data_IF_491169342592
#
_entry.id   IF_491169342592
#
_cell.length_a   1.000
_cell.length_b   1.000
_cell.length_c   1.000
_cell.angle_alpha   90.00
_cell.angle_beta   90.00
_cell.angle_gamma   90.00
#
_symmetry.space_group_name_H-M   'P 1'
#
loop_
_entity.id
_entity.type
_entity.pdbx_description
1 polymer ?
#
# COMPACT_ATOMS: atom_id res chain seq x y z
N UNK A 1 -17.91 -5.25 -5.95
CA UNK A 1 -16.77 -4.83 -6.34
C UNK A 1 -16.67 -3.12 -6.63
N UNK A 2 -16.09 -2.45 -6.23
CA UNK A 2 -16.33 -0.42 -6.35
C UNK A 2 -16.15 -0.59 -8.29
N UNK A 3 -16.75 0.24 -8.59
CA UNK A 3 -16.99 0.18 -10.40
C UNK A 3 -15.48 0.65 -11.22
N UNK A 4 -14.65 1.39 -10.11
CA UNK A 4 -13.47 1.76 -10.69
C UNK A 4 -12.81 1.20 -10.75
N UNK A 5 -12.10 -0.18 -9.80
CA UNK A 5 -11.54 -1.59 -9.59
C UNK A 5 -11.90 -2.49 -11.02
N UNK A 6 -13.50 -2.54 -11.27
CA UNK A 6 -13.61 -3.21 -11.93
C UNK A 6 -13.44 -3.01 -13.54
N UNK A 7 -13.22 -1.68 -13.41
CA UNK A 7 -12.47 -1.42 -15.01
C UNK A 7 -11.46 -1.62 -15.33
N UNK A 8 -10.38 -1.07 -14.23
CA UNK A 8 -9.00 -1.18 -14.27
C UNK A 8 -8.45 -2.41 -14.39
N UNK A 9 -9.00 -3.55 -13.60
CA UNK A 9 -8.45 -4.93 -13.06
C UNK A 9 -7.55 -5.19 -14.28
N UNK A 10 -8.68 -5.58 -15.53
CA UNK A 10 -7.44 -6.15 -16.75
C UNK A 10 -6.47 -5.64 -16.92
N UNK A 11 -6.29 -4.14 -16.93
CA UNK A 11 -5.17 -3.33 -17.03
C UNK A 11 -4.06 -4.02 -15.72
N UNK A 12 -4.73 -3.93 -14.63
CA UNK A 12 -3.40 -4.50 -13.78
C UNK A 12 -3.01 -5.95 -13.50
N UNK A 13 -4.47 -6.49 -14.19
CA UNK A 13 -3.71 -8.11 -14.30
C UNK A 13 -2.33 -8.60 -15.01
N UNK A 14 -1.81 -7.65 -16.18
CA UNK A 14 -1.12 -7.51 -17.12
C UNK A 14 0.42 -7.59 -16.32
N UNK A 15 -0.02 -7.17 -15.03
CA UNK A 15 1.02 -6.82 -14.54
C UNK A 15 2.24 -5.66 -15.07
N UNK A 16 1.58 -5.42 -16.37
CA UNK A 16 2.95 -4.10 -16.69
C UNK A 16 3.60 -2.66 -15.81
N UNK A 17 2.74 -2.36 -15.13
CA UNK A 17 2.79 -1.41 -13.73
C UNK A 17 3.94 -1.67 -12.93
N UNK A 18 4.13 -3.46 -12.90
CA UNK A 18 5.30 -3.79 -12.33
C UNK A 18 6.98 -3.42 -13.16
N UNK A 19 6.22 -4.34 -14.42
CA UNK A 19 7.95 -3.45 -15.08
C UNK A 19 7.91 -2.06 -15.15
N UNK A 20 7.01 -1.57 -15.28
CA UNK A 20 6.93 -0.03 -15.64
C UNK A 20 7.51 1.20 -14.27
N UNK A 21 7.89 0.54 -13.36
CA UNK A 21 7.96 0.76 -12.05
C UNK A 21 7.02 2.04 -11.35
N UNK A 22 5.54 1.46 -11.79
CA UNK A 22 4.34 2.31 -11.40
C UNK A 22 3.87 2.08 -9.95
N UNK A 23 3.54 2.82 -8.87
CA UNK A 23 2.42 2.78 -7.85
C UNK A 23 1.00 2.18 -8.38
N UNK A 24 0.56 0.98 -7.54
CA UNK A 24 -1.32 1.58 -7.29
C UNK A 24 -1.79 1.63 -6.09
N UNK A 25 -1.93 2.69 -6.05
CA UNK A 25 -2.92 3.30 -4.62
C UNK A 25 -4.17 2.68 -4.57
N UNK A 26 -4.94 1.70 -3.58
CA UNK A 26 -5.72 1.29 -3.35
C UNK A 26 -6.38 2.10 -2.69
N UNK A 27 -7.36 3.42 -2.43
CA UNK A 27 -7.81 4.09 -1.57
C UNK A 27 -9.19 3.47 -1.24
N UNK A 28 -10.05 4.06 0.22
CA UNK A 28 -11.20 4.00 0.45
C UNK A 28 -12.12 3.49 1.13
N UNK A 29 -13.03 3.44 1.82
CA UNK A 29 -13.69 2.55 3.23
C UNK A 29 -12.98 1.46 3.11
N UNK A 30 -13.32 0.96 4.66
CA UNK A 30 -13.52 -0.79 5.29
C UNK A 30 -14.04 -1.45 4.57
N UNK A 31 -13.35 -2.98 4.14
CA UNK A 31 -14.51 -3.84 3.66
C UNK A 31 -14.77 -4.12 2.58
N UNK A 32 -14.07 -3.23 1.66
CA UNK A 32 -14.49 -3.08 -0.13
C UNK A 32 -13.25 -3.94 -0.87
N UNK A 33 -12.49 -4.89 -0.60
CA UNK A 33 -11.51 -5.45 -1.14
C UNK A 33 -10.17 -5.25 -1.41
N UNK A 34 -9.40 -4.08 -0.49
CA UNK A 34 -8.49 -2.97 -1.14
C UNK A 34 -7.38 -4.35 -1.11
N UNK A 35 -6.93 -4.65 0.42
CA UNK A 35 -6.32 -6.05 0.64
C UNK A 35 -6.63 -7.37 -0.37
N UNK A 36 -7.46 -7.79 -0.66
CA UNK A 36 -7.86 -9.00 -1.56
C UNK A 36 -7.41 -8.64 -2.66
N UNK A 37 -7.76 -7.06 -3.46
CA UNK A 37 -6.91 -7.13 -4.59
C UNK A 37 -5.10 -7.24 -4.45
N UNK A 38 -4.75 -6.37 -3.82
CA UNK A 38 -3.48 -6.56 -3.45
C UNK A 38 -3.04 -7.46 -3.07
N UNK A 39 -3.46 -8.66 -2.48
CA UNK A 39 -2.85 -10.15 -2.34
C UNK A 39 -2.95 -10.61 -3.78
N UNK A 40 -4.02 -10.91 -4.35
CA UNK A 40 -4.53 -11.00 -5.69
C UNK A 40 -3.25 -10.83 -7.07
N UNK A 41 -3.08 -9.11 -6.80
CA UNK A 41 -1.69 -9.14 -7.47
C UNK A 41 -0.71 -9.56 -7.59
N UNK A 42 -0.63 -9.94 -5.97
CA UNK A 42 1.14 -10.30 -5.73
C UNK A 42 1.01 -11.14 -5.97
N UNK A 43 -0.09 -12.49 -5.87
CA UNK A 43 -0.14 -13.78 -6.15
C UNK A 43 0.28 -14.13 -7.17
N UNK A 44 -0.28 -13.43 -8.25
CA UNK A 44 -0.09 -13.48 -9.83
C UNK A 44 1.55 -12.74 -10.10
N UNK A 45 1.48 -12.35 -9.34
CA UNK A 45 3.14 -11.39 -9.42
C UNK A 45 3.82 -12.82 -9.55
N UNK A 46 3.92 -13.19 -8.18
CA UNK A 46 5.16 -14.65 -7.82
C UNK A 46 5.11 -15.52 -8.80
N UNK A 47 3.52 -15.85 -9.43
CA UNK A 47 3.61 -17.08 -10.62
C UNK A 47 4.01 -16.29 -11.50
N UNK A 48 4.57 -15.25 -12.02
CA UNK A 48 4.98 -14.39 -12.87
C UNK A 48 6.65 -14.27 -12.17
N UNK A 49 7.65 -15.06 -11.65
CA UNK A 49 8.74 -15.07 -10.91
C UNK A 49 9.19 -14.01 -10.49
N UNK A 50 8.42 -12.67 -10.43
CA UNK A 50 8.56 -11.43 -9.65
C UNK A 50 8.82 -11.49 -8.21
N UNK A 51 10.29 -11.06 -7.46
CA UNK A 51 9.91 -11.04 -6.45
C UNK A 51 8.85 -10.13 -5.19
N UNK A 52 7.79 -10.82 -4.49
CA UNK A 52 7.01 -9.94 -3.81
C UNK A 52 7.79 -9.87 -2.40
N UNK A 53 7.36 -8.50 -2.01
CA UNK A 53 7.14 -8.27 -0.09
C UNK A 53 5.56 -7.88 0.28
N UNK A 54 5.39 -8.66 0.82
CA UNK A 54 3.69 -8.26 1.83
C UNK A 54 4.03 -7.65 3.30
N UNK A 55 3.85 -6.62 3.41
CA UNK A 55 3.64 -6.37 4.74
C UNK A 55 2.56 -5.19 5.04
N UNK A 56 2.30 -5.43 6.32
CA UNK A 56 1.25 -4.18 6.62
C UNK A 56 2.52 -2.64 7.05
N UNK A 57 1.62 -1.67 7.05
CA UNK A 57 2.89 -0.59 7.01
C UNK A 57 2.92 -0.24 8.98
N UNK A 58 1.85 -0.37 9.40
CA UNK A 58 2.92 -0.53 10.89
C UNK A 58 3.66 -1.85 11.52
N UNK A 59 3.80 -2.61 10.88
CA UNK A 59 4.97 -3.78 10.99
C UNK A 59 6.16 -2.97 10.45
N UNK A 60 6.55 -2.19 9.22
CA UNK A 60 6.95 -1.96 8.60
C UNK A 60 7.61 -0.80 9.25
N UNK A 61 6.86 -0.42 10.24
CA UNK A 61 7.48 0.61 10.57
C UNK A 61 8.48 0.39 12.16
N UNK A 62 7.67 -0.31 12.69
CA UNK A 62 8.46 -1.12 13.56
C UNK A 62 9.93 -1.86 13.05
N UNK A 63 9.90 -2.22 11.97
CA UNK A 63 10.93 -3.18 11.23
C UNK A 63 12.19 -1.96 11.12
N UNK A 64 11.39 -1.08 10.72
CA UNK A 64 12.28 0.30 10.28
C UNK A 64 12.94 0.49 11.42
N UNK A 65 12.58 0.64 12.92
CA UNK A 65 12.80 1.48 13.84
C UNK A 65 13.80 0.43 14.85
N UNK A 66 13.26 -0.48 14.27
CA UNK A 66 14.26 -1.55 15.20
C UNK A 66 15.84 -1.79 14.45
N UNK A 67 15.67 -1.75 13.14
CA UNK A 67 16.19 -1.67 12.44
C UNK A 67 17.81 -0.33 12.50
N UNK A 68 16.97 0.89 12.64
CA UNK A 68 17.75 1.83 13.14
C UNK A 68 18.38 1.76 14.77
N UNK A 69 17.55 1.35 15.53
CA UNK A 69 17.99 1.49 16.99
C UNK A 69 19.51 -0.01 16.95
N UNK A 70 19.15 -0.87 15.83
CA UNK A 70 20.50 -1.95 16.07
C UNK A 70 21.45 -1.81 15.01
N UNK A 71 21.43 -0.46 14.22
CA UNK A 71 22.23 -0.18 13.47
C UNK A 71 22.47 -0.50 11.81
N UNK A 72 21.47 -1.88 11.52
CA UNK A 72 21.05 -2.51 10.69
C UNK A 72 20.22 -1.91 9.54
N UNK A 73 19.69 -0.24 9.64
CA UNK A 73 19.06 -0.16 8.80
C UNK A 73 19.69 -0.23 6.99
N UNK A 74 20.28 0.13 7.18
CA UNK A 74 20.92 0.21 5.23
C UNK A 74 20.79 -1.37 4.97
N UNK A 75 20.98 -2.45 5.25
CA UNK A 75 20.60 -3.86 5.15
C UNK A 75 19.31 -4.39 5.29
N UNK A 76 17.92 -3.44 5.79
CA UNK A 76 16.65 -4.10 5.49
C UNK A 76 16.41 -2.66 4.21
N UNK A 77 16.90 -1.76 4.14
CA UNK A 77 16.75 -0.26 2.88
C UNK A 77 17.70 -1.71 1.44
N UNK A 78 18.44 -1.99 1.51
CA UNK A 78 18.86 -2.63 0.44
C UNK A 78 18.09 -3.93 -0.16
N UNK A 79 17.78 -4.86 1.07
CA UNK A 79 16.50 -6.34 0.90
C UNK A 79 15.23 -5.08 0.36
N UNK A 80 14.64 -4.12 1.09
CA UNK A 80 13.51 -3.71 0.34
C UNK A 80 13.60 -3.23 -0.96
N UNK A 81 14.91 -2.30 -1.53
CA UNK A 81 14.50 -2.18 -2.97
C UNK A 81 14.79 -3.31 -4.21
N UNK A 82 15.19 -4.56 -3.39
CA UNK A 82 15.80 -5.33 -4.60
C UNK A 82 14.39 -6.31 -4.72
N UNK A 83 13.08 -6.21 -4.21
CA UNK A 83 12.05 -6.37 -4.54
C UNK A 83 11.28 -6.18 -5.97
N UNK A 84 10.79 -6.59 -6.68
CA UNK A 84 10.15 -5.94 -7.86
C UNK A 84 9.01 -5.67 -7.35
N UNK A 85 8.31 -5.84 -6.48
CA UNK A 85 6.93 -5.58 -5.71
C UNK A 85 6.98 -5.59 -4.33
N UNK A 86 6.39 -4.35 -4.00
CA UNK A 86 6.27 -4.37 -2.44
C UNK A 86 4.63 -3.88 -2.37
N UNK A 87 4.15 -4.66 -1.16
CA UNK A 87 2.82 -4.17 -0.95
C UNK A 87 2.54 -3.77 0.45
N UNK A 88 2.19 -2.73 0.33
CA UNK A 88 1.71 -2.03 1.89
C UNK A 88 0.47 -1.68 2.32
N UNK A 89 0.08 -2.74 3.09
CA UNK A 89 -1.03 -2.77 3.61
C UNK A 89 -1.43 -1.82 4.70
N UNK A 90 -2.32 -1.45 4.70
CA UNK A 90 -3.15 -0.28 6.39
C UNK A 90 -2.66 0.69 6.29
N UNK A 91 -1.89 1.26 5.23
CA UNK A 91 -1.13 2.83 5.74
C UNK A 91 -2.32 3.86 6.63
N UNK A 92 -3.28 3.76 6.41
CA UNK A 92 -4.65 4.27 7.24
C UNK A 92 -4.74 4.14 8.38
N UNK A 93 -3.88 2.92 9.42
CA UNK A 93 -3.95 2.72 10.53
C UNK A 93 -3.01 2.51 11.58
N UNK A 94 -1.86 3.59 11.06
CA UNK A 94 -0.21 4.01 11.75
C UNK A 94 -0.66 5.89 12.06
N UNK A 95 -0.42 5.70 13.38
CA UNK A 95 -0.42 6.89 14.52
C UNK A 95 1.19 7.23 14.60
N UNK A 96 1.95 8.04 13.92
CA UNK A 96 3.79 8.37 13.27
C UNK A 96 3.39 9.31 14.37
N UNK A 97 4.40 9.33 15.05
CA UNK A 97 5.37 10.51 15.49
C UNK A 97 6.09 11.45 14.56
N UNK A 98 6.58 12.27 14.57
CA UNK A 98 7.15 13.26 13.27
C UNK A 98 8.41 12.22 12.85
N UNK A 99 9.70 11.26 13.81
CA UNK A 99 10.85 10.54 13.23
C UNK A 99 9.86 9.53 12.63
N UNK A 100 8.78 8.68 13.06
CA UNK A 100 8.25 7.75 12.56
C UNK A 100 7.88 8.31 11.18
N UNK A 101 7.23 8.86 10.82
CA UNK A 101 6.37 9.78 9.30
C UNK A 101 7.90 9.88 8.66
N UNK A 102 9.48 10.14 9.38
CA UNK A 102 10.15 10.91 8.40
C UNK A 102 10.67 9.20 7.90
N UNK A 103 10.80 8.36 8.79
CA UNK A 103 11.34 7.14 8.63
C UNK A 103 10.64 6.25 7.12
N UNK A 104 9.18 6.28 7.58
CA UNK A 104 8.41 5.56 6.86
C UNK A 104 8.63 6.20 5.18
N UNK A 105 8.51 7.86 5.05
CA UNK A 105 8.95 8.48 3.78
C UNK A 105 10.10 8.12 3.34
N UNK A 106 11.30 7.83 3.82
CA UNK A 106 12.58 7.88 3.98
C UNK A 106 12.63 6.44 2.88
N UNK A 107 11.56 5.53 3.65
CA UNK A 107 12.08 4.08 3.48
C UNK A 107 10.96 4.02 1.88
N UNK A 108 9.35 4.47 1.65
CA UNK A 108 9.05 3.97 0.35
C UNK A 108 9.30 4.65 -0.68
N UNK A 109 9.90 6.07 -0.06
CA UNK A 109 11.09 7.01 -1.47
C UNK A 109 12.39 6.30 -2.32
N UNK A 110 12.74 5.21 -1.42
CA UNK A 110 13.70 4.18 -2.30
C UNK A 110 13.36 3.88 -3.63
N UNK A 111 11.83 3.50 -3.65
CA UNK A 111 11.09 2.68 -4.53
C UNK A 111 10.72 3.42 -5.83
N UNK A 112 10.55 5.12 -5.09
CA UNK A 112 9.82 5.54 -5.93
C UNK A 112 10.28 6.12 -7.39
N UNK A 113 9.50 5.25 -8.40
CA UNK A 113 9.97 6.04 -9.42
C UNK A 113 11.03 4.81 -10.41
N UNK A 114 11.12 4.00 -9.12
CA UNK A 114 12.37 2.65 -9.98
C UNK A 114 11.41 1.24 -10.06
N UNK A 115 10.49 1.02 -8.74
CA UNK A 115 9.90 -0.32 -8.47
C UNK A 115 8.93 -0.01 -8.11
N UNK A 116 7.71 -1.03 -8.29
CA UNK A 116 6.27 -0.94 -7.90
C UNK A 116 6.21 -1.14 -6.62
N UNK A 117 5.25 -0.06 -5.98
CA UNK A 117 4.79 -0.34 -4.92
C UNK A 117 3.37 -0.57 -4.65
N UNK A 118 2.71 -1.32 -3.84
CA UNK A 118 1.13 -1.19 -4.02
C UNK A 118 0.30 -0.61 -2.38
N UNK A 119 -0.02 -0.11 -2.51
CA UNK A 119 -0.34 0.85 -1.28
C UNK A 119 -2.13 0.81 -1.15
N UNK A 120 -2.51 0.33 0.09
CA UNK A 120 -3.62 0.22 0.95
C UNK A 120 -3.84 1.54 1.91
N UNK A 121 -5.20 1.86 1.34
CA UNK A 121 -5.79 3.01 2.61
C UNK A 121 -6.93 2.85 2.55
N UNK A 122 -7.58 3.34 3.84
CA UNK A 122 -8.71 3.48 4.57
C UNK A 122 -9.12 5.12 4.25
N UNK A 123 -8.38 5.69 4.24
CA UNK A 123 -8.17 7.59 3.93
C UNK A 123 -8.10 8.21 2.78
N UNK A 124 -8.26 8.93 2.49
CA UNK A 124 -8.10 9.95 1.41
C UNK A 124 -6.65 10.69 1.41
N UNK A 125 -6.32 10.96 0.33
CA UNK A 125 -4.90 11.60 0.71
C UNK A 125 -4.58 12.81 1.40
N UNK A 126 -6.12 13.54 1.11
CA UNK A 126 -5.99 14.80 1.89
C UNK A 126 -6.23 14.79 3.48
N UNK A 127 -6.51 13.24 4.14
CA UNK A 127 -6.76 12.95 5.40
C UNK A 127 -5.12 12.20 6.05
N UNK A 128 -4.21 12.38 5.05
CA UNK A 128 -2.95 11.46 5.79
C UNK A 128 -2.52 12.58 6.74
N UNK A 129 -2.70 14.24 6.39
CA UNK A 129 -1.71 14.51 7.96
C UNK A 129 -2.65 14.30 9.42
N UNK A 130 -3.64 13.31 9.25
CA UNK A 130 -4.15 12.78 10.59
C UNK A 130 -3.17 11.93 11.42
N UNK A 131 -2.26 10.83 10.33
CA UNK A 131 -1.58 10.11 10.61
C UNK A 131 -0.04 10.84 10.64
N UNK A 132 0.53 11.47 9.66
CA UNK A 132 1.45 12.01 10.00
C UNK A 132 1.33 13.58 10.06
N UNK A 133 2.30 13.95 11.02
CA UNK A 133 1.71 15.52 11.80
C UNK A 133 2.40 16.07 10.82
N UNK A 134 4.15 16.19 10.35
CA UNK A 134 4.66 16.75 9.56
C UNK A 134 3.65 17.27 7.91
N UNK A 135 2.57 17.99 7.67
CA UNK A 135 2.30 18.72 6.59
C UNK A 135 3.17 18.73 5.38
N UNK A 136 4.60 19.31 5.32
CA UNK A 136 5.61 19.51 4.24
C UNK A 136 5.85 17.74 3.75
N UNK A 137 6.25 17.12 4.52
CA UNK A 137 6.06 15.56 4.73
C UNK A 137 5.36 14.69 3.79
N UNK A 138 3.66 15.07 4.08
CA UNK A 138 3.00 14.33 4.09
C UNK A 138 2.97 14.88 2.38
N UNK A 139 2.85 16.23 1.91
CA UNK A 139 2.58 16.55 0.42
C UNK A 139 3.73 15.74 -0.68
N UNK A 140 5.26 16.03 0.12
CA UNK A 140 5.89 15.01 -0.84
C UNK A 140 6.11 13.88 -0.89
N UNK A 141 5.25 12.98 0.42
CA UNK A 141 5.01 11.93 0.15
C UNK A 141 3.77 11.49 -0.95
N UNK A 142 2.53 12.42 -0.83
CA UNK A 142 1.53 12.13 -1.91
C UNK A 142 2.11 12.02 -3.51
N UNK A 143 3.36 13.11 -4.22
CA UNK A 143 3.77 13.20 -4.77
C UNK A 143 4.19 12.58 -5.45
N UNK A 144 5.58 12.20 -4.17
CA UNK A 144 6.13 11.05 -4.84
C UNK A 144 4.87 9.39 -4.99
N UNK A 145 4.36 9.17 -4.04
CA UNK A 145 3.38 7.96 -4.40
C UNK A 145 2.59 8.05 -5.63
N UNK A 146 1.88 9.24 -6.05
CA UNK A 146 1.02 9.22 -6.79
C UNK A 146 1.61 9.63 -8.47
N UNK A 147 2.94 9.95 -8.22
CA UNK A 147 3.68 10.64 -9.47
C UNK A 147 3.49 8.97 -10.56
N UNK A 148 2.40 9.06 -11.47
CA UNK A 148 2.44 8.08 -12.65
C UNK A 148 1.60 7.03 -12.23
N UNK A 149 1.18 7.09 -10.75
CA UNK A 149 0.64 6.05 -10.34
C UNK A 149 -1.16 5.62 -10.81
N UNK A 150 -1.16 4.23 -10.47
CA UNK A 150 -2.78 3.50 -10.22
C UNK A 150 -3.36 4.12 -9.11
N UNK A 151 -4.17 4.87 -9.57
CA UNK A 151 -5.27 5.39 -8.33
C UNK A 151 -6.29 5.41 -8.59
N UNK A 152 -6.82 3.77 -7.55
CA UNK A 152 -8.24 3.18 -7.53
C UNK A 152 -9.13 3.61 -6.08
N UNK A 153 -10.22 4.35 -6.94
CA UNK A 153 -11.22 4.47 -5.57
C UNK A 153 -12.02 3.04 -5.22
N UNK A 154 -11.86 2.84 -4.15
CA UNK A 154 -12.84 1.62 -3.06
C UNK A 154 -13.79 1.46 -2.78
N UNK A 155 -14.00 2.82 -2.84
CA UNK A 155 -15.07 2.82 -1.84
C UNK A 155 -16.82 2.36 -2.56
N UNK A 156 -17.14 1.76 -1.38
CA UNK A 156 -18.39 0.81 -1.99
C UNK A 156 -19.45 0.26 -0.75
N UNK A 157 -20.37 -0.61 -0.92
CA UNK A 157 -20.08 -1.38 0.07
C UNK A 157 -19.52 -2.15 0.61
N UNK A 158 -19.41 -2.53 2.24
CA UNK A 158 -18.34 -3.88 2.80
C UNK A 158 -19.01 -4.76 2.46
N UNK A 159 -18.06 -5.71 1.81
CA UNK A 159 -17.98 -7.06 1.32
C UNK A 159 -18.29 -7.74 2.86
N UNK A 160 -17.73 -7.90 3.80
CA UNK A 160 -17.48 -8.18 5.85
C UNK A 160 -18.98 -7.86 5.99
N UNK A 161 -19.82 -6.65 6.14
CA UNK A 161 -20.97 -6.69 6.10
C UNK A 161 -21.64 -7.29 5.64
N UNK A 162 -21.52 -7.61 4.20
CA UNK A 162 -22.84 -8.11 3.37
C UNK A 162 -22.84 -9.67 3.63
N UNK A 163 -21.70 -10.48 3.93
CA UNK A 163 -21.12 -11.86 4.50
C UNK A 163 -22.32 -12.09 5.86
N UNK A 164 -21.63 -10.97 7.07
CA UNK A 164 -22.43 -11.88 8.20
C UNK A 164 -24.19 -11.16 8.16
N UNK A 165 -24.09 -10.59 7.16
CA UNK A 165 -25.76 -10.06 7.19
C UNK A 165 -26.58 -11.81 6.75
N UNK A 166 -26.07 -12.32 5.54
CA UNK A 166 -26.43 -13.61 4.63
C UNK A 166 -26.43 -14.60 5.85
N UNK A 167 -25.53 -14.77 6.39
CA UNK A 167 -25.28 -15.70 7.58
C UNK A 167 -26.43 -15.57 8.95
N UNK A 168 -26.83 -14.33 8.65
CA UNK A 168 -27.80 -13.90 10.01
C UNK A 168 -29.48 -14.39 9.40
N UNK A 169 -29.57 -14.59 7.94
CA UNK A 169 -30.80 -14.50 7.39
C UNK A 169 -31.21 -16.00 7.28
N UNK A 170 -29.79 -16.84 7.07
CA UNK A 170 -29.61 -17.91 7.03
C UNK A 170 -29.86 -19.16 7.69
N UNK A 171 -30.37 -18.42 9.24
CA UNK A 171 -30.58 -18.95 10.51
C UNK A 171 -32.03 -18.95 10.92
#
# INVERSE_FOLDING_TARGET
MPKEAQVILPELETLDFIRQGRNLVLYGNPGTGKTHIATALGIKACQQDFTVLFTSVPVLLTQIREAKSAKTLRTLQLRFEKYDLVICDEFGYVSCDKEGGELLFNHLSLRAGKKATIITTNLAFNRWNEIIKDKVLVAAMVDRLTHKAYLVNMTGLSYRLKETQKMRQDK
#
